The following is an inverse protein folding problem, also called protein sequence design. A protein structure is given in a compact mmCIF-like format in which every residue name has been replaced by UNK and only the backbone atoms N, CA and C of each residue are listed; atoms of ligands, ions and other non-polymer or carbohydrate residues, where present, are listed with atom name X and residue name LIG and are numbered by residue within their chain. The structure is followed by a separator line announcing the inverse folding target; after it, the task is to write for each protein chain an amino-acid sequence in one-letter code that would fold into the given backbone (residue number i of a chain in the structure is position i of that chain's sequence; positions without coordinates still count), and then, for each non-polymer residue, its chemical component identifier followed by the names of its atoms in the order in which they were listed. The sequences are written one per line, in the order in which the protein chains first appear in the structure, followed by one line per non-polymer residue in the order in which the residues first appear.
data_IF_414657151866
#
_entry.id   IF_414657151866
#
_cell.length_a   1.000
_cell.length_b   1.000
_cell.length_c   1.000
_cell.angle_alpha   90.00
_cell.angle_beta   90.00
_cell.angle_gamma   90.00
#
_symmetry.space_group_name_H-M   'P 1'
#
loop_
_entity.id
_entity.type
_entity.pdbx_description
1 polymer ?
#
# COMPACT_ATOMS: atom_id res chain seq x y z
N UNK A 1 2.85 -1.04 17.52
CA UNK A 1 2.14 -0.45 16.00
C UNK A 1 2.80 -1.07 14.79
N UNK A 2 1.82 -1.32 13.87
CA UNK A 2 2.53 -2.19 12.73
C UNK A 2 3.18 -0.83 12.03
N UNK A 3 4.47 -1.48 12.03
CA UNK A 3 5.35 -0.66 11.36
C UNK A 3 5.89 -1.39 10.19
N UNK A 4 6.16 -1.33 8.85
CA UNK A 4 6.67 -1.86 7.74
C UNK A 4 5.81 -1.93 6.25
N UNK A 5 6.35 -3.56 5.69
CA UNK A 5 5.85 -3.07 4.36
C UNK A 5 4.02 -3.87 4.49
N UNK A 6 3.03 -3.17 4.06
CA UNK A 6 1.79 -3.95 3.98
C UNK A 6 1.49 -4.25 2.42
N UNK A 7 0.58 -5.28 2.19
CA UNK A 7 0.77 -5.99 1.01
C UNK A 7 -0.97 -6.30 1.10
N UNK A 8 -2.13 -6.03 0.35
CA UNK A 8 -3.60 -6.81 0.51
C UNK A 8 -3.76 -6.94 -0.72
N UNK A 9 -3.94 -8.23 -0.91
CA UNK A 9 -4.42 -8.92 -1.89
C UNK A 9 -6.27 -9.37 -2.17
N UNK A 10 -6.37 -9.32 -3.02
CA UNK A 10 -8.22 -9.88 -3.74
C UNK A 10 -8.32 -11.06 -3.11
N UNK A 11 -9.13 -11.41 -3.18
CA UNK A 11 -10.31 -12.94 -3.15
C UNK A 11 -9.38 -13.98 -3.78
N UNK A 12 -8.82 -13.33 -5.21
CA UNK A 12 -8.00 -14.45 -6.62
C UNK A 12 -6.84 -14.53 -5.80
N UNK A 13 -6.07 -13.68 -4.88
CA UNK A 13 -4.84 -13.60 -4.71
C UNK A 13 -4.02 -13.05 -5.63
N UNK A 14 -4.75 -11.55 -6.44
CA UNK A 14 -3.88 -10.79 -6.77
C UNK A 14 -3.25 -9.52 -6.22
N UNK A 15 -2.80 -9.26 -6.41
CA UNK A 15 -2.30 -8.37 -5.33
C UNK A 15 -3.51 -6.38 -5.29
N UNK A 16 -4.11 -6.26 -4.81
CA UNK A 16 -5.02 -5.21 -4.58
C UNK A 16 -3.81 -3.73 -4.15
N UNK A 17 -3.21 -3.87 -2.91
CA UNK A 17 -2.25 -2.82 -2.63
C UNK A 17 -1.66 -2.77 -1.97
N UNK A 18 -0.04 -2.21 -2.40
CA UNK A 18 0.87 -2.29 -1.31
C UNK A 18 1.78 -0.72 -0.92
N UNK A 19 2.05 -1.34 -0.15
CA UNK A 19 2.76 0.09 0.37
C UNK A 19 3.88 -0.26 1.94
N UNK A 20 4.28 1.00 2.50
CA UNK A 20 4.27 0.97 4.09
C UNK A 20 3.38 1.18 4.63
N UNK A 21 3.34 0.96 5.91
CA UNK A 21 2.93 1.68 7.10
C UNK A 21 4.13 2.18 8.59
N UNK A 22 4.17 3.27 9.05
CA UNK A 22 4.85 3.45 9.80
C UNK A 22 3.78 4.47 10.72
N UNK A 23 4.18 3.80 12.20
CA UNK A 23 2.69 4.03 13.29
C UNK A 23 1.29 4.19 12.99
N UNK A 24 1.13 3.34 12.21
CA UNK A 24 -0.23 3.12 11.84
C UNK A 24 -0.59 4.03 11.06
N UNK A 25 0.46 4.61 10.20
CA UNK A 25 -0.06 5.88 9.02
C UNK A 25 0.24 4.92 7.72
N UNK A 26 0.09 5.07 6.57
CA UNK A 26 0.59 5.19 5.11
C UNK A 26 1.52 6.18 4.94
N UNK A 27 2.86 5.75 4.95
CA UNK A 27 3.92 6.09 4.17
C UNK A 27 4.98 5.62 3.07
N UNK A 28 5.74 6.67 2.37
CA UNK A 28 6.18 6.35 1.24
C UNK A 28 5.26 5.68 -0.21
N UNK A 29 6.20 5.69 -0.87
CA UNK A 29 5.23 4.86 -2.14
C UNK A 29 3.98 3.97 -2.35
N UNK A 30 2.49 4.45 -2.19
CA UNK A 30 1.58 3.37 -2.22
C UNK A 30 0.90 3.15 -3.74
N UNK A 31 1.39 1.55 -3.89
CA UNK A 31 0.60 1.15 -4.83
C UNK A 31 -0.57 0.62 -4.86
N UNK A 32 -1.39 1.09 -5.59
CA UNK A 32 -2.90 0.19 -6.46
C UNK A 32 -3.14 0.02 -7.23
N UNK A 33 -3.41 -1.69 -7.26
CA UNK A 33 -3.25 -2.14 -8.53
C UNK A 33 -5.30 -2.84 -8.51
N UNK A 34 -5.00 -3.34 -10.11
CA UNK A 34 -6.75 -3.30 -10.52
C UNK A 34 -6.68 -5.40 -10.27
N UNK A 35 -8.00 -6.07 -10.08
CA UNK A 35 -7.67 -7.25 -10.10
C UNK A 35 -7.16 -8.47 -11.36
N UNK A 36 -6.97 -7.99 -12.54
CA UNK A 36 -5.88 -7.91 -13.20
C UNK A 36 -4.50 -7.67 -12.76
N UNK A 37 -4.02 -7.47 -11.76
CA UNK A 37 -2.42 -6.78 -11.30
C UNK A 37 -1.80 -5.92 -11.94
N UNK A 38 -2.88 -5.13 -13.33
CA UNK A 38 -2.09 -3.55 -13.13
C UNK A 38 -1.83 -2.71 -12.35
N UNK A 39 -1.38 -2.04 -12.62
CA UNK A 39 -1.14 -0.76 -11.61
C UNK A 39 -2.04 0.52 -12.01
N UNK A 40 -2.77 0.71 -11.28
CA UNK A 40 -4.14 1.95 -11.25
C UNK A 40 -3.82 2.98 -10.32
N UNK A 41 -2.91 2.94 -9.70
CA UNK A 41 -2.23 4.02 -8.93
C UNK A 41 -1.64 4.17 -8.31
N UNK A 42 -0.39 5.37 -8.34
CA UNK A 42 0.48 5.20 -7.33
C UNK A 42 0.34 6.91 -6.93
N UNK A 43 0.59 6.31 -5.42
CA UNK A 43 0.97 7.97 -4.36
C UNK A 43 1.64 7.80 -3.83
N UNK A 44 2.31 8.97 -3.89
CA UNK A 44 3.83 9.06 -2.02
C UNK A 44 3.08 9.57 -1.46
N UNK A 45 3.22 8.83 0.10
CA UNK A 45 2.51 9.50 1.18
C UNK A 45 3.34 9.95 2.11
N UNK A 46 3.84 11.07 2.54
CA UNK A 46 4.56 11.58 3.32
C UNK A 46 4.67 10.90 4.74
N UNK A 47 6.21 11.38 5.06
CA UNK A 47 6.25 10.93 6.84
C UNK A 47 4.73 11.07 7.59
N UNK A 48 4.56 10.40 8.69
CA UNK A 48 3.65 11.42 9.45
C UNK A 48 4.16 12.15 10.26
N UNK A 49 3.95 13.34 10.25
CA UNK A 49 4.12 14.64 10.82
C UNK A 49 3.93 13.86 12.20
N UNK A 50 4.91 14.03 13.21
CA UNK A 50 4.97 14.03 14.72
C UNK A 50 3.89 14.89 15.08
#
# INVERSE_FOLDING_TARGET
MQEGLWKRFFDNGTLWDQGKYLAGKKTGPWKVYSKDGNLKQEKDFGPPRK
#
